data_IF_736689072522
#
_entry.id   IF_736689072522
#
_cell.length_a   1.000
_cell.length_b   1.000
_cell.length_c   1.000
_cell.angle_alpha   90.00
_cell.angle_beta   90.00
_cell.angle_gamma   90.00
#
_symmetry.space_group_name_H-M   'P 1'
#
loop_
_entity.id
_entity.type
_entity.pdbx_description
1 polymer ?
#
# COMPACT_ATOMS: atom_id res chain seq x y z
N UNK A 1 -17.82 -37.59 8.89
CA UNK A 1 -16.55 -37.14 9.39
C UNK A 1 -15.82 -36.26 7.91
N UNK A 2 -15.78 -36.45 7.13
CA UNK A 2 -15.22 -36.18 6.01
C UNK A 2 -15.77 -34.47 5.53
N UNK A 3 -17.00 -34.45 5.64
CA UNK A 3 -17.87 -33.01 5.73
C UNK A 3 -17.10 -32.16 6.52
N UNK A 4 -17.11 -32.32 8.06
CA UNK A 4 -17.07 -31.59 9.08
C UNK A 4 -15.60 -31.09 8.83
N UNK A 5 -14.58 -32.09 8.80
CA UNK A 5 -13.51 -31.37 8.12
C UNK A 5 -13.17 -30.35 7.41
N UNK A 6 -13.66 -30.72 6.17
CA UNK A 6 -13.73 -29.89 4.90
C UNK A 6 -14.64 -28.58 5.65
N UNK A 7 -15.68 -28.46 6.33
CA UNK A 7 -16.18 -27.13 7.12
C UNK A 7 -15.28 -26.82 8.08
N UNK A 8 -14.36 -27.34 8.89
CA UNK A 8 -13.82 -26.51 9.71
C UNK A 8 -12.53 -25.87 8.51
N UNK A 9 -11.97 -26.62 7.90
CA UNK A 9 -10.84 -25.60 7.18
C UNK A 9 -10.95 -24.77 5.82
N UNK A 10 -13.13 -24.61 5.93
CA UNK A 10 -13.25 -23.44 5.28
C UNK A 10 -13.40 -22.56 6.27
N UNK A 11 -13.49 -22.66 6.96
CA UNK A 11 -13.74 -21.91 8.71
C UNK A 11 -12.10 -21.14 8.89
N UNK A 12 -11.44 -22.10 8.94
CA UNK A 12 -10.09 -21.58 9.25
C UNK A 12 -9.41 -20.92 8.32
N UNK A 13 -10.18 -21.30 6.64
CA UNK A 13 -9.31 -20.24 5.36
C UNK A 13 -9.82 -18.61 5.80
N UNK A 14 -11.45 -18.94 5.61
CA UNK A 14 -11.94 -17.70 6.18
C UNK A 14 -11.74 -16.72 7.48
N UNK A 15 -11.79 -17.47 8.50
CA UNK A 15 -10.69 -16.57 9.43
C UNK A 15 -9.56 -15.77 9.34
N UNK A 16 -8.40 -16.40 8.44
CA UNK A 16 -7.08 -15.97 7.93
C UNK A 16 -7.67 -15.00 6.93
N UNK A 17 -8.21 -14.82 6.34
CA UNK A 17 -9.02 -14.09 5.25
C UNK A 17 -9.34 -12.68 5.73
N UNK A 18 -10.07 -12.58 6.92
CA UNK A 18 -10.79 -12.02 7.75
C UNK A 18 -9.86 -10.95 8.58
N UNK A 19 -8.99 -11.80 9.09
CA UNK A 19 -7.75 -11.30 10.25
C UNK A 19 -6.90 -10.11 8.39
N UNK A 20 -6.56 -11.11 7.44
CA UNK A 20 -5.71 -9.90 6.57
C UNK A 20 -6.40 -8.95 6.29
N UNK A 21 -7.59 -9.36 5.99
CA UNK A 21 -8.37 -8.10 5.29
C UNK A 21 -8.52 -6.79 6.73
N UNK A 22 -8.63 -7.15 7.87
CA UNK A 22 -8.69 -6.31 8.90
C UNK A 22 -7.74 -5.38 8.88
N UNK A 23 -6.36 -6.55 9.47
CA UNK A 23 -5.17 -5.99 8.97
C UNK A 23 -4.80 -5.02 7.82
N UNK A 24 -5.30 -5.21 6.65
CA UNK A 24 -5.06 -4.40 5.55
C UNK A 24 -5.58 -3.03 5.30
N UNK A 25 -7.08 -3.16 6.31
CA UNK A 25 -8.07 -1.83 6.41
C UNK A 25 -7.16 -0.70 7.32
N UNK A 26 -7.08 -1.61 8.38
CA UNK A 26 -6.32 -0.70 9.70
C UNK A 26 -4.72 0.04 8.46
N UNK A 27 -4.13 -0.83 8.35
CA UNK A 27 -2.91 -0.36 7.14
C UNK A 27 -3.58 1.07 6.50
N UNK A 28 -4.28 0.77 5.69
CA UNK A 28 -4.80 1.34 4.43
C UNK A 28 -5.52 2.94 5.11
N UNK A 29 -6.22 2.87 6.09
CA UNK A 29 -6.89 3.84 6.85
C UNK A 29 -5.24 4.77 7.21
N UNK A 30 -4.78 4.04 7.96
CA UNK A 30 -3.77 4.98 8.60
C UNK A 30 -2.60 5.77 7.67
N UNK A 31 -2.44 5.02 6.31
CA UNK A 31 -2.04 5.77 4.95
C UNK A 31 -3.16 6.64 4.41
N UNK A 32 -4.51 6.49 4.40
CA UNK A 32 -5.14 8.10 4.06
C UNK A 32 -5.01 8.95 5.14
N UNK A 33 -5.19 8.40 6.40
CA UNK A 33 -4.76 9.87 7.15
C UNK A 33 -3.74 10.47 6.90
N UNK A 34 -2.34 9.79 6.96
CA UNK A 34 -0.97 10.45 6.46
C UNK A 34 -1.03 11.24 5.52
N UNK A 35 -1.57 10.42 4.35
CA UNK A 35 -2.04 11.47 3.17
C UNK A 35 -2.75 12.47 2.91
N UNK A 36 -4.18 12.59 3.95
CA UNK A 36 -4.82 14.10 3.84
C UNK A 36 -4.35 14.86 5.00
N UNK A 37 -3.64 14.70 6.11
CA UNK A 37 -2.95 15.41 6.95
C UNK A 37 -1.31 15.90 7.12
N UNK A 38 -0.82 15.00 6.25
CA UNK A 38 0.91 14.75 6.61
C UNK A 38 1.42 15.25 4.82
N UNK A 39 1.37 16.57 4.48
CA UNK A 39 1.90 17.54 3.53
C UNK A 39 2.89 17.01 3.16
N UNK A 40 4.17 16.33 4.22
CA UNK A 40 5.27 16.20 3.51
C UNK A 40 5.53 14.51 2.97
N UNK A 41 4.17 13.99 3.90
CA UNK A 41 4.22 12.97 2.81
C UNK A 41 3.72 12.54 2.12
N UNK A 42 2.57 13.42 1.87
CA UNK A 42 2.14 13.54 0.42
C UNK A 42 2.92 13.99 -0.55
N UNK A 43 3.59 14.73 -0.29
CA UNK A 43 4.77 15.56 -1.38
C UNK A 43 5.68 14.31 -1.03
N UNK A 44 6.46 13.55 -0.71
CA UNK A 44 6.89 12.42 -0.63
C UNK A 44 6.54 11.46 -1.76
N UNK A 45 5.49 11.00 -1.60
CA UNK A 45 4.34 9.64 -2.20
C UNK A 45 4.22 10.46 -3.85
N UNK A 46 3.80 12.06 -3.98
CA UNK A 46 4.03 12.59 -5.18
C UNK A 46 5.09 12.36 -5.97
N UNK A 47 6.28 12.73 -5.71
CA UNK A 47 7.65 12.32 -5.66
C UNK A 47 7.79 10.88 -6.30
N UNK A 48 8.12 10.13 -5.57
CA UNK A 48 8.75 8.81 -5.04
C UNK A 48 7.61 7.69 -6.42
N UNK A 49 5.98 8.31 -6.45
CA UNK A 49 5.26 7.05 -7.33
C UNK A 49 4.95 7.74 -8.60
N UNK A 50 4.86 9.13 -8.01
CA UNK A 50 4.41 10.07 -9.78
C UNK A 50 5.46 10.93 -10.41
N UNK A 51 6.54 10.90 -9.76
CA UNK A 51 7.95 11.73 -10.41
C UNK A 51 7.33 13.24 -10.53
N UNK A 52 6.35 13.62 -9.67
CA UNK A 52 5.98 15.01 -9.73
C UNK A 52 6.71 16.35 -9.10
N UNK A 53 6.56 17.07 -9.66
CA UNK A 53 7.78 18.47 -9.26
C UNK A 53 7.16 19.70 -9.18
N UNK A 54 7.45 19.98 -8.45
CA UNK A 54 7.12 21.88 -8.05
C UNK A 54 7.55 22.47 -9.58
N UNK A 55 6.88 23.29 -9.67
CA UNK A 55 6.95 24.43 -11.17
C UNK A 55 8.42 24.95 -11.01
N UNK A 56 9.11 25.12 -10.31
CA UNK A 56 10.50 25.58 -10.18
C UNK A 56 11.62 24.69 -10.13
N UNK A 57 11.73 23.09 -9.81
CA UNK A 57 12.49 22.15 -10.19
C UNK A 57 12.68 21.49 -10.98
N UNK A 58 13.68 20.96 -11.33
CA UNK A 58 14.31 19.57 -12.22
C UNK A 58 15.15 18.56 -11.72
N UNK A 59 14.50 17.57 -11.73
CA UNK A 59 14.95 15.89 -11.91
C UNK A 59 16.41 15.77 -13.20
N UNK A 60 17.43 15.63 -12.45
CA UNK A 60 18.39 14.79 -13.51
C UNK A 60 18.27 13.22 -13.48
N UNK A 61 17.94 13.04 -14.03
CA UNK A 61 18.15 11.03 -14.80
C UNK A 61 19.21 10.98 -15.23
N UNK A 62 20.74 10.44 -14.52
CA UNK A 62 22.22 9.89 -15.11
C UNK A 62 21.56 8.43 -15.64
N UNK A 63 20.62 7.76 -16.05
CA UNK A 63 20.65 6.54 -15.62
C UNK A 63 20.97 5.80 -17.49
N UNK A 64 20.72 7.18 -18.09
CA UNK A 64 21.10 6.96 -19.79
C UNK A 64 22.22 7.43 -19.97
N UNK A 65 23.45 8.42 -19.87
CA UNK A 65 24.46 8.75 -20.04
C UNK A 65 25.37 7.71 -20.07
N UNK A 66 25.41 6.31 -20.32
CA UNK A 66 26.96 5.49 -20.67
C UNK A 66 25.76 4.38 -21.57
N UNK A 67 26.12 4.60 -22.74
CA UNK A 67 26.10 3.94 -23.92
C UNK A 67 26.66 4.29 -24.72
#
# INVERSE_FOLDING_TARGET
>A
VYSLVKQNNRMAELERQTEALIKSNEELQAEIERLKHDQAYLEQVAREKYGLLKKNERVFDFSKDGD
#
